data_IF_557407538770
#
_entry.id   IF_557407538770
#
_cell.length_a   1.000
_cell.length_b   1.000
_cell.length_c   1.000
_cell.angle_alpha   90.00
_cell.angle_beta   90.00
_cell.angle_gamma   90.00
#
_symmetry.space_group_name_H-M   'P 1'
#
loop_
_entity.id
_entity.type
_entity.pdbx_description
1 polymer ?
#
# COMPACT_ATOMS: atom_id res chain seq x y z
N UNK A 1 7.82 -1.53 -2.55
CA UNK A 1 6.32 -1.17 -1.92
C UNK A 1 6.02 -1.11 -3.42
N UNK A 2 4.72 -1.62 -3.89
CA UNK A 2 4.07 -1.76 -4.92
C UNK A 2 4.04 -0.31 -5.79
N UNK A 3 4.33 0.58 -5.24
CA UNK A 3 3.31 1.64 -5.99
C UNK A 3 5.19 2.33 -6.40
N UNK A 4 5.97 2.11 -5.70
CA UNK A 4 7.72 2.65 -6.39
C UNK A 4 7.89 2.12 -7.14
N UNK A 5 7.74 0.33 -7.23
CA UNK A 5 8.32 -0.35 -8.39
C UNK A 5 7.34 -0.19 -9.61
N UNK A 6 6.18 0.28 -9.54
CA UNK A 6 5.14 0.49 -10.66
C UNK A 6 5.37 2.32 -11.22
N UNK A 7 6.13 2.98 -10.25
CA UNK A 7 6.42 4.20 -10.55
C UNK A 7 8.09 4.05 -11.22
N UNK A 8 8.64 3.41 -11.49
CA UNK A 8 9.92 3.30 -11.70
C UNK A 8 10.15 2.28 -12.45
N UNK A 9 10.33 2.54 -14.16
CA UNK A 9 10.41 1.14 -14.93
C UNK A 9 12.04 0.47 -14.70
N UNK A 10 13.13 0.78 -14.39
CA UNK A 10 14.31 -0.01 -13.89
C UNK A 10 14.45 -0.45 -12.71
N UNK A 11 13.11 -0.30 -11.65
CA UNK A 11 13.22 -1.46 -10.48
C UNK A 11 12.72 -2.41 -10.87
N UNK A 12 13.70 -3.69 -10.25
CA UNK A 12 13.24 -4.65 -10.54
C UNK A 12 12.21 -5.83 -9.98
N UNK A 13 10.85 -4.87 -9.46
CA UNK A 13 9.94 -5.53 -9.19
C UNK A 13 8.95 -4.53 -9.72
N UNK A 14 9.62 -3.99 -11.09
CA UNK A 14 8.38 -3.36 -11.83
C UNK A 14 7.27 -4.22 -12.99
N UNK A 15 7.39 -4.76 -13.21
CA UNK A 15 6.70 -5.86 -13.78
C UNK A 15 5.86 -6.01 -13.20
N UNK A 16 6.12 -7.09 -11.79
CA UNK A 16 5.13 -7.57 -11.15
C UNK A 16 4.47 -6.32 -10.35
N UNK A 17 4.89 -4.83 -10.19
CA UNK A 17 4.37 -4.31 -9.92
C UNK A 17 2.77 -3.33 -10.42
N UNK A 18 3.51 -3.76 -11.35
CA UNK A 18 2.61 -3.57 -12.61
C UNK A 18 1.24 -3.86 -13.09
N UNK A 19 1.52 -5.16 -12.74
CA UNK A 19 0.51 -7.02 -13.21
C UNK A 19 -0.02 -6.25 -11.46
N UNK A 20 0.18 -5.82 -10.83
CA UNK A 20 -0.80 -6.08 -9.22
C UNK A 20 -1.46 -5.21 -9.34
N UNK A 21 -1.10 -4.17 -9.95
CA UNK A 21 -2.15 -3.00 -9.99
C UNK A 21 -3.03 -2.61 -10.95
N UNK A 22 -2.29 -3.93 -12.15
CA UNK A 22 -3.79 -3.64 -13.36
C UNK A 22 -5.11 -4.96 -12.77
N UNK A 23 -4.46 -5.52 -11.27
CA UNK A 23 -5.44 -6.42 -10.96
C UNK A 23 -6.57 -5.62 -9.97
N UNK A 24 -6.57 -3.86 -9.90
CA UNK A 24 -7.71 -3.27 -9.28
C UNK A 24 -8.79 -3.49 -10.01
N UNK A 25 -9.30 -3.78 -10.91
CA UNK A 25 -10.12 -3.81 -11.60
C UNK A 25 -10.46 -5.39 -11.22
N UNK A 26 -10.29 -5.99 -10.62
CA UNK A 26 -10.69 -7.46 -9.47
C UNK A 26 -11.94 -6.86 -9.02
N UNK A 27 -12.94 -8.07 -8.83
CA UNK A 27 -13.66 -7.96 -7.52
C UNK A 27 -13.17 -8.07 -6.00
N UNK A 28 -13.09 -6.92 -5.06
CA UNK A 28 -12.58 -7.28 -3.72
C UNK A 28 -10.66 -7.26 -3.76
N UNK A 29 -10.73 -6.55 -5.29
CA UNK A 29 -9.02 -6.15 -5.07
C UNK A 29 -9.31 -4.38 -4.50
N UNK A 30 -8.17 -3.80 -3.77
CA UNK A 30 -8.74 -2.73 -3.35
C UNK A 30 -6.51 -2.23 -3.03
N UNK A 31 -6.31 -0.70 -3.43
CA UNK A 31 -5.19 -0.52 -2.64
C UNK A 31 -5.18 -0.04 -1.25
N UNK A 32 -4.75 -0.11 -0.72
CA UNK A 32 -4.23 0.33 1.06
C UNK A 32 -4.39 1.76 0.94
N UNK A 33 -5.21 1.59 1.70
CA UNK A 33 -4.75 3.47 2.04
C UNK A 33 -3.43 4.46 2.40
N UNK A 34 -3.19 3.32 3.72
CA UNK A 34 -2.03 3.51 4.18
C UNK A 34 -0.61 3.25 3.50
N UNK A 35 -0.84 2.92 2.26
CA UNK A 35 0.26 2.30 0.96
C UNK A 35 0.57 3.93 0.16
N UNK A 36 -0.36 4.15 0.13
CA UNK A 36 -0.47 6.06 -0.43
C UNK A 36 0.32 6.93 0.26
N UNK A 37 -0.42 6.78 1.61
CA UNK A 37 0.51 7.95 2.75
C UNK A 37 2.30 7.23 2.34
N UNK A 38 2.25 6.16 2.68
CA UNK A 38 3.36 5.30 3.41
C UNK A 38 4.37 5.91 1.71
N UNK A 39 3.74 5.65 0.45
CA UNK A 39 4.17 6.54 -0.61
C UNK A 39 4.92 7.71 -0.89
N UNK A 40 3.87 8.72 -0.14
CA UNK A 40 4.01 10.41 -0.45
C UNK A 40 5.20 10.89 0.38
N UNK A 41 5.07 9.97 2.15
CA UNK A 41 5.63 10.66 2.69
C UNK A 41 7.14 9.59 2.57
N UNK A 42 7.60 8.77 2.15
CA UNK A 42 8.80 7.89 1.28
C UNK A 42 9.89 9.31 0.46
N UNK A 43 8.63 9.66 -0.76
CA UNK A 43 9.31 10.65 -1.64
C UNK A 43 9.50 12.18 -0.78
N UNK A 44 8.83 12.14 0.24
CA UNK A 44 9.15 13.48 0.73
C UNK A 44 10.46 13.09 1.82
N UNK A 45 10.91 12.23 2.48
CA UNK A 45 12.05 12.29 3.33
C UNK A 45 13.25 11.79 2.45
N UNK A 46 12.67 11.54 0.81
CA UNK A 46 14.13 11.19 -0.27
C UNK A 46 14.33 13.08 -0.96
N UNK A 47 13.91 13.89 -0.65
CA UNK A 47 13.94 15.21 -0.92
C UNK A 47 13.40 15.68 -1.81
N UNK A 48 12.41 15.09 -2.62
CA UNK A 48 11.32 15.30 -3.44
C UNK A 48 10.36 16.71 -2.93
N UNK A 49 10.80 17.80 -3.88
CA UNK A 49 9.50 19.28 -2.57
C UNK A 49 8.38 18.86 -3.55
N UNK A 50 7.42 19.65 -3.01
CA UNK A 50 5.94 19.43 -3.41
C UNK A 50 5.46 19.10 -4.65
N UNK A 51 6.23 20.23 -5.86
CA UNK A 51 5.91 19.93 -7.01
C UNK A 51 5.73 18.81 -7.64
N UNK A 52 7.33 18.25 -7.12
CA UNK A 52 7.80 16.89 -7.76
C UNK A 52 6.83 15.64 -7.29
N UNK A 53 6.28 15.83 -6.10
CA UNK A 53 5.28 14.91 -5.40
C UNK A 53 3.59 14.94 -6.13
N UNK A 54 3.42 16.36 -6.62
CA UNK A 54 2.42 16.87 -6.82
C UNK A 54 2.37 15.96 -8.95
N UNK A 55 3.18 16.18 -9.63
CA UNK A 55 3.69 14.96 -10.80
C UNK A 55 3.76 13.91 -10.19
N UNK A 56 3.87 13.20 -9.43
CA UNK A 56 4.21 12.07 -9.21
C UNK A 56 3.00 11.19 -8.99
N UNK A 57 1.95 12.19 -8.42
CA UNK A 57 0.50 11.47 -7.63
C UNK A 57 -0.15 11.72 -9.38
N UNK A 58 0.39 12.48 -9.46
CA UNK A 58 -0.82 13.01 -11.31
C UNK A 58 -0.49 11.91 -12.17
N UNK A 59 0.96 11.25 -12.32
CA UNK A 59 1.40 10.10 -13.11
C UNK A 59 0.54 9.11 -12.93
N UNK A 60 0.76 9.11 -11.39
CA UNK A 60 -0.23 7.53 -10.24
C UNK A 60 -1.43 7.23 -11.35
N UNK A 61 -1.98 8.58 -10.77
CA UNK A 61 -3.33 8.37 -11.16
C UNK A 61 -3.91 8.76 -12.56
N UNK A 62 -2.85 9.17 -13.92
CA UNK A 62 -3.29 8.94 -15.17
C UNK A 62 -2.61 7.75 -15.26
N UNK A 63 -1.71 6.83 -14.79
CA UNK A 63 -1.43 5.73 -15.41
C UNK A 63 -1.83 4.49 -15.16
N UNK A 64 -2.67 4.47 -13.95
CA UNK A 64 -3.14 3.43 -13.02
C UNK A 64 -4.24 3.94 -12.03
N UNK A 65 -5.26 4.59 -13.36
CA UNK A 65 -6.81 5.49 -13.06
C UNK A 65 -7.52 4.81 -11.84
N UNK A 66 -7.66 3.27 -11.71
CA UNK A 66 -7.90 2.67 -10.42
C UNK A 66 -7.54 2.65 -8.62
N UNK A 67 -6.13 3.29 -8.86
CA UNK A 67 -5.49 3.67 -7.90
C UNK A 67 -6.12 5.12 -7.23
N UNK A 68 -7.14 5.81 -8.02
CA UNK A 68 -8.02 6.35 -7.33
C UNK A 68 -9.49 6.09 -6.79
N UNK A 69 -9.93 5.37 -7.52
CA UNK A 69 -11.34 4.89 -7.15
C UNK A 69 -11.57 3.36 -5.86
N UNK A 70 -10.35 2.51 -6.64
CA UNK A 70 -10.35 1.41 -6.07
C UNK A 70 -9.49 1.67 -4.79
N UNK A 71 -9.25 2.31 -3.53
CA UNK A 71 -8.72 3.08 -2.45
C UNK A 71 -10.01 2.30 -1.30
N UNK A 72 -9.34 1.94 -0.42
CA UNK A 72 -10.59 1.66 1.07
C UNK A 72 -10.74 2.80 1.51
N UNK A 73 -11.82 3.57 1.89
CA UNK A 73 -11.73 4.20 2.81
C UNK A 73 -11.15 4.21 4.07
N UNK A 74 -10.44 4.91 5.03
CA UNK A 74 -9.74 4.59 6.49
C UNK A 74 -11.44 5.04 7.37
N UNK A 75 -11.07 4.33 8.24
CA UNK A 75 -12.00 4.57 9.33
C UNK A 75 -11.23 4.04 10.93
N UNK A 76 -11.93 5.02 11.76
CA UNK A 76 -11.50 4.72 13.57
C UNK A 76 -11.14 3.28 13.67
N UNK A 77 -12.14 2.42 13.08
CA UNK A 77 -11.88 0.93 13.29
C UNK A 77 -10.86 0.70 12.64
N UNK A 78 -10.77 0.77 11.87
CA UNK A 78 -9.27 0.78 11.12
C UNK A 78 -7.83 1.09 12.10
N UNK A 79 -7.97 1.95 11.84
CA UNK A 79 -7.20 3.31 12.98
C UNK A 79 -6.85 2.51 14.37
N UNK A 80 -7.69 2.22 14.72
CA UNK A 80 -7.47 1.00 16.30
C UNK A 80 -7.38 -0.08 16.14
N UNK A 81 -7.54 -0.69 15.08
CA UNK A 81 -6.57 -2.19 15.16
C UNK A 81 -5.41 -1.44 14.53
N UNK A 82 -4.78 -1.02 13.50
CA UNK A 82 -3.53 -0.68 13.22
C UNK A 82 -2.71 0.05 14.62
N UNK A 83 -3.29 0.53 15.41
CA UNK A 83 -2.41 0.86 16.75
C UNK A 83 -2.36 -0.63 17.40
N UNK A 84 -3.18 -1.23 18.01
CA UNK A 84 -3.05 -2.02 18.23
C UNK A 84 -2.24 -3.14 17.76
N UNK A 85 -2.19 -3.65 16.40
CA UNK A 85 -0.98 -4.33 15.83
C UNK A 85 0.45 -4.10 15.78
N UNK A 86 0.40 -2.14 16.03
CA UNK A 86 1.84 -2.12 16.07
C UNK A 86 2.20 -2.08 17.20
N UNK A 87 1.75 -1.97 18.25
CA UNK A 87 1.79 -1.84 20.08
C UNK A 87 1.97 -3.54 20.40
N UNK A 88 1.35 -4.50 20.28
CA UNK A 88 0.90 -6.04 20.28
C UNK A 88 1.92 -6.52 19.50
N UNK A 89 1.85 -6.93 18.19
CA UNK A 89 3.03 -7.70 17.41
C UNK A 89 4.44 -6.68 16.64
N UNK A 90 4.40 -5.81 17.57
CA UNK A 90 5.85 -4.80 16.77
C UNK A 90 6.59 -4.58 15.95
N UNK A 91 5.50 -3.99 14.82
CA UNK A 91 5.35 -3.81 13.45
C UNK A 91 5.38 -2.34 13.38
N UNK A 92 6.14 -1.74 12.11
CA UNK A 92 6.29 -0.37 12.36
C UNK A 92 4.74 0.37 11.54
N UNK A 93 4.43 1.13 11.77
CA UNK A 93 3.02 1.70 12.00
C UNK A 93 2.58 1.83 10.22
N UNK A 94 3.29 1.83 9.25
CA UNK A 94 2.53 1.76 8.09
C UNK A 94 1.70 -0.24 7.87
N UNK A 95 3.02 -0.94 8.16
CA UNK A 95 2.60 -2.75 7.76
C UNK A 95 1.89 -2.92 8.84
N UNK A 96 1.73 -1.92 10.07
CA UNK A 96 0.27 -2.40 10.87
C UNK A 96 -1.05 -1.60 10.28
N UNK A 97 -1.08 -0.33 9.77
CA UNK A 97 -1.94 -0.10 8.63
C UNK A 97 -2.15 -0.86 7.74
N UNK A 98 -1.60 -1.13 6.66
CA UNK A 98 -1.89 -2.03 5.38
C UNK A 98 -2.53 -3.76 6.38
N UNK A 99 -1.60 -4.00 7.40
CA UNK A 99 -2.15 -5.15 8.01
C UNK A 99 -3.86 -4.65 8.57
N UNK A 100 -3.93 -4.09 9.30
CA UNK A 100 -5.34 -3.86 9.53
C UNK A 100 -6.32 -3.76 8.51
N UNK A 101 -5.99 -2.73 7.52
CA UNK A 101 -6.89 -2.48 6.33
C UNK A 101 -6.92 -4.00 5.80
N UNK A 102 -6.08 -4.89 5.52
CA UNK A 102 -6.14 -6.36 5.11
C UNK A 102 -7.34 -7.18 6.05
N UNK A 103 -7.20 -6.99 7.32
CA UNK A 103 -7.71 -7.74 8.30
C UNK A 103 -9.31 -7.37 8.53
N UNK A 104 -9.58 -6.47 7.92
CA UNK A 104 -10.90 -5.96 7.52
C UNK A 104 -11.66 -6.01 6.19
N UNK A 105 -10.90 -6.55 5.25
CA UNK A 105 -11.72 -7.33 4.06
C UNK A 105 -11.36 -9.52 4.32
N UNK A 106 -10.26 -9.39 3.98
CA UNK A 106 -10.03 -11.39 3.99
C UNK A 106 -8.85 -11.88 4.14
N UNK A 107 -7.79 -10.94 4.68
CA UNK A 107 -7.00 -11.07 5.19
C UNK A 107 -5.80 -11.48 4.76
N UNK A 108 -5.74 -11.18 3.24
CA UNK A 108 -4.83 -11.04 2.32
C UNK A 108 -4.18 -10.05 1.86
N UNK A 109 -2.61 -10.06 1.92
CA UNK A 109 -1.97 -8.63 1.84
C UNK A 109 -0.87 -9.32 0.50
N UNK A 110 -1.00 -8.14 -0.44
CA UNK A 110 0.11 -7.88 -1.79
C UNK A 110 1.08 -7.28 -1.02
N UNK A 111 2.01 -7.52 -0.90
CA UNK A 111 3.64 -6.79 -0.24
C UNK A 111 4.95 -7.94 -0.67
N UNK A 112 6.05 -7.39 -0.46
CA UNK A 112 7.42 -8.10 -0.50
C UNK A 112 7.92 -8.12 0.66
N UNK A 113 7.18 -7.40 1.74
CA UNK A 113 7.63 -7.63 3.32
C UNK A 113 7.53 -8.61 3.96
N UNK A 114 8.17 -9.34 4.26
CA UNK A 114 8.11 -10.86 5.09
C UNK A 114 7.34 -10.30 6.46
N UNK A 115 7.25 -8.95 7.14
CA UNK A 115 7.00 -8.97 8.23
C UNK A 115 5.20 -9.23 8.39
N UNK A 116 3.94 -9.65 7.10
CA UNK A 116 2.84 -10.10 7.00
C UNK A 116 2.76 -11.70 7.29
N UNK A 117 4.33 -12.24 6.90
CA UNK A 117 4.24 -13.86 7.07
C UNK A 117 3.95 -14.22 8.67
N UNK A 118 4.34 -13.47 9.57
CA UNK A 118 4.28 -13.78 11.16
C UNK A 118 3.04 -13.31 11.41
N UNK A 119 2.35 -12.21 10.82
CA UNK A 119 0.58 -11.87 11.52
C UNK A 119 -0.02 -12.59 11.62
N UNK A 120 -0.82 -13.36 12.78
CA UNK A 120 -1.50 -13.90 12.41
C UNK A 120 -3.43 -13.52 11.85
N UNK A 121 -3.74 -14.54 11.13
CA UNK A 121 -4.81 -14.35 10.43
C UNK A 121 -4.63 -13.51 9.00
N UNK A 122 -3.21 -13.50 9.11
CA UNK A 122 -2.85 -12.47 7.10
C UNK A 122 -2.54 -13.54 6.44
N UNK A 123 -2.16 -13.61 4.93
CA UNK A 123 -1.64 -14.42 3.94
C UNK A 123 -0.94 -13.15 3.36
N UNK A 124 0.52 -13.41 3.04
CA UNK A 124 0.58 -12.39 2.43
C UNK A 124 0.94 -13.20 0.71
N UNK A 125 0.95 -12.41 -0.45
CA UNK A 125 0.48 -12.51 -2.00
C UNK A 125 1.75 -11.69 -2.61
N UNK A 126 2.98 -12.42 -2.97
CA UNK A 126 3.77 -11.41 -3.86
C UNK A 126 4.48 -12.90 -5.08
#
# INVERSE_FOLDING_TARGET
MILFGAADPDDPAHVRSVAYLARLDEPGFYLAGFALIEFDIVMKSRGLNYRERMVRHALLARDYPLTTTRVKPLSPEILYLAARMEGEDRIDYFDAGVAAEAKVLDGHVVSTDRVFDRLPGLKRVW
#
